data_IF_979734097664
#
_entry.id   IF_979734097664
#
_cell.length_a   1.000
_cell.length_b   1.000
_cell.length_c   1.000
_cell.angle_alpha   90.00
_cell.angle_beta   90.00
_cell.angle_gamma   90.00
#
_symmetry.space_group_name_H-M   'P 1'
#
loop_
_entity.id
_entity.type
_entity.pdbx_description
1 polymer ?
#
# COMPACT_ATOMS: atom_id res chain seq x y z
N UNK A 1 -41.70 -8.68 3.87
CA UNK A 1 -40.62 -9.55 3.80
C UNK A 1 -39.50 -7.87 4.05
N UNK A 2 -38.80 -8.37 5.13
CA UNK A 2 -37.91 -7.08 5.33
C UNK A 2 -36.09 -8.01 4.95
N UNK A 3 -35.99 -7.36 3.40
CA UNK A 3 -34.68 -8.01 2.70
C UNK A 3 -33.76 -6.93 3.68
N UNK A 4 -32.62 -7.64 4.50
CA UNK A 4 -31.51 -7.53 4.77
C UNK A 4 -30.39 -8.27 4.10
N UNK A 5 -30.08 -7.68 2.61
CA UNK A 5 -29.02 -8.47 2.07
C UNK A 5 -28.39 -7.70 2.13
N UNK A 6 -26.90 -7.88 3.27
CA UNK A 6 -25.67 -7.44 3.24
C UNK A 6 -24.51 -7.11 3.18
N UNK A 7 -23.64 -6.46 2.18
CA UNK A 7 -22.53 -6.39 1.95
C UNK A 7 -22.37 -4.95 0.92
N UNK A 8 -22.32 -4.20 1.56
CA UNK A 8 -22.07 -2.60 1.80
C UNK A 8 -21.43 -1.93 0.05
N UNK A 9 -22.16 -1.50 -0.36
CA UNK A 9 -21.71 -0.54 -1.32
C UNK A 9 -20.60 -0.39 -1.44
N UNK A 10 -19.52 -0.17 -1.95
CA UNK A 10 -18.02 0.20 -2.36
C UNK A 10 -18.04 1.05 -3.34
N UNK A 11 -18.13 2.55 -3.09
CA UNK A 11 -18.19 3.19 -4.45
C UNK A 11 -17.50 2.76 -5.51
N UNK A 12 -17.67 2.90 -7.33
CA UNK A 12 -16.89 2.58 -7.96
C UNK A 12 -15.42 3.26 -8.06
N UNK A 13 -15.15 4.42 -7.57
CA UNK A 13 -13.74 5.31 -6.90
C UNK A 13 -13.33 3.80 -6.00
N UNK A 14 -13.87 3.45 -5.14
CA UNK A 14 -13.09 2.53 -4.42
C UNK A 14 -12.26 1.06 -4.74
N UNK A 15 -13.26 0.37 -5.90
CA UNK A 15 -13.40 -0.24 -6.42
C UNK A 15 -11.99 -0.20 -7.77
N UNK A 16 -12.26 0.81 -8.43
CA UNK A 16 -11.06 1.47 -9.08
C UNK A 16 -9.64 1.67 -8.93
N UNK A 17 -9.66 2.37 -7.26
CA UNK A 17 -8.51 2.26 -7.04
C UNK A 17 -8.16 0.79 -6.83
N UNK A 18 -8.42 0.08 -6.25
CA UNK A 18 -8.03 -1.02 -5.67
C UNK A 18 -8.04 -2.03 -6.56
N UNK A 19 -8.17 -1.73 -7.93
CA UNK A 19 -7.58 -2.09 -9.37
C UNK A 19 -6.96 -1.89 -9.94
N UNK A 20 -6.32 -0.26 -9.44
CA UNK A 20 -5.51 0.00 -9.67
C UNK A 20 -3.95 0.02 -9.21
N UNK A 21 -3.99 -0.56 -7.97
CA UNK A 21 -3.02 -0.87 -6.44
C UNK A 21 -2.98 -2.20 -7.34
N UNK A 22 -4.01 -3.40 -7.27
CA UNK A 22 -3.53 -4.44 -7.88
C UNK A 22 -2.36 -4.76 -8.72
N UNK A 23 -3.18 -4.13 -10.16
CA UNK A 23 -2.28 -3.91 -11.48
C UNK A 23 -0.97 -3.42 -11.47
N UNK A 24 -0.52 -2.54 -10.33
CA UNK A 24 0.48 -1.72 -10.05
C UNK A 24 1.48 -2.62 -9.59
N UNK A 25 1.03 -3.73 -8.31
CA UNK A 25 1.50 -4.63 -7.50
C UNK A 25 1.92 -5.65 -8.74
N UNK A 26 0.93 -6.36 -9.34
CA UNK A 26 1.31 -7.17 -10.46
C UNK A 26 2.38 -6.42 -11.39
N UNK A 27 2.45 -5.94 -11.60
CA UNK A 27 3.85 -5.21 -12.79
C UNK A 27 4.81 -5.04 -11.79
N UNK A 28 5.25 -4.66 -10.33
CA UNK A 28 6.49 -5.28 -9.94
C UNK A 28 6.99 -6.43 -10.08
N UNK A 29 5.65 -7.58 -9.89
CA UNK A 29 5.85 -8.98 -9.51
C UNK A 29 6.29 -9.32 -10.92
N UNK A 30 5.90 -9.20 -12.08
CA UNK A 30 6.25 -9.42 -13.42
C UNK A 30 7.67 -8.63 -13.58
N UNK A 31 7.81 -7.54 -13.32
CA UNK A 31 9.33 -7.43 -13.72
C UNK A 31 10.53 -7.89 -12.72
N UNK A 32 10.10 -8.51 -11.69
CA UNK A 32 10.64 -9.22 -10.65
C UNK A 32 11.16 -8.31 -10.11
N UNK A 33 10.86 -7.52 -9.47
CA UNK A 33 11.20 -5.91 -8.27
C UNK A 33 10.82 -6.68 -6.65
N UNK A 34 8.77 -7.67 -7.37
CA UNK A 34 8.88 -8.05 -6.10
C UNK A 34 8.56 -9.57 -6.27
N UNK A 35 9.72 -10.58 -5.72
CA UNK A 35 9.28 -11.81 -5.59
C UNK A 35 8.29 -12.23 -4.88
N UNK A 36 7.28 -13.85 -4.88
CA UNK A 36 6.65 -13.95 -4.06
C UNK A 36 7.07 -15.06 -3.37
N UNK A 37 7.38 -14.98 -2.23
CA UNK A 37 8.32 -16.26 -1.47
C UNK A 37 7.38 -16.87 0.22
N UNK A 38 6.48 -18.33 -0.37
CA UNK A 38 5.64 -18.62 0.70
C UNK A 38 4.41 -17.94 0.92
N UNK A 39 3.62 -17.54 -0.21
CA UNK A 39 2.83 -16.11 -0.28
C UNK A 39 2.95 -14.67 0.80
N UNK A 40 4.40 -14.43 0.63
CA UNK A 40 5.25 -13.12 1.29
C UNK A 40 5.61 -12.38 0.01
N UNK A 41 5.49 -11.26 -0.29
CA UNK A 41 6.10 -10.33 -0.95
C UNK A 41 7.47 -10.13 -0.47
N UNK A 42 8.26 -10.19 -1.50
CA UNK A 42 9.87 -9.99 -1.09
C UNK A 42 10.38 -9.10 -2.27
N UNK A 43 11.04 -7.99 -1.78
CA UNK A 43 11.30 -6.65 -2.82
C UNK A 43 12.84 -7.19 -2.53
N UNK A 44 13.27 -7.61 -4.26
CA UNK A 44 14.57 -7.66 -4.19
C UNK A 44 15.72 -6.70 -5.15
N UNK A 45 14.90 -5.44 -5.21
CA UNK A 45 15.32 -3.82 -5.12
C UNK A 45 15.20 -2.65 -5.21
N UNK A 46 15.29 -2.11 -5.13
CA UNK A 46 14.97 -0.55 -4.47
C UNK A 46 13.45 -0.48 -5.78
N UNK A 47 12.76 0.27 -5.10
CA UNK A 47 11.85 0.65 -6.01
C UNK A 47 11.11 2.41 -5.46
N UNK A 48 11.28 2.96 -6.53
CA UNK A 48 11.07 4.10 -6.19
C UNK A 48 9.39 4.70 -6.53
N UNK A 49 8.85 5.11 -5.01
CA UNK A 49 7.38 5.29 -5.40
C UNK A 49 7.37 7.11 -5.29
N UNK A 50 6.24 7.96 -6.14
CA UNK A 50 5.95 9.27 -5.86
C UNK A 50 5.56 9.72 -4.64
N UNK A 51 5.30 8.45 -3.90
CA UNK A 51 5.09 9.31 -2.16
C UNK A 51 4.91 7.83 -1.59
N UNK A 52 5.06 8.07 0.34
CA UNK A 52 5.29 7.59 1.37
C UNK A 52 3.63 6.41 1.05
N UNK A 53 2.56 7.06 0.99
CA UNK A 53 1.45 6.37 0.68
C UNK A 53 1.19 5.43 -0.37
N UNK A 54 1.78 5.56 -1.15
CA UNK A 54 1.78 4.77 -2.75
C UNK A 54 2.29 3.64 -2.07
N UNK A 55 3.49 4.00 -1.65
CA UNK A 55 4.44 2.66 -1.20
C UNK A 55 3.63 1.55 -0.46
N UNK A 56 3.06 2.48 0.94
CA UNK A 56 2.11 1.96 1.92
C UNK A 56 0.97 0.60 0.95
N UNK A 57 0.51 1.06 0.00
CA UNK A 57 -0.31 1.00 -0.85
C UNK A 57 0.11 -0.43 -1.35
N UNK A 58 1.28 -0.44 -2.01
CA UNK A 58 1.55 -1.88 -2.81
C UNK A 58 1.74 -2.92 -1.90
N UNK A 59 2.27 -2.60 -0.49
CA UNK A 59 2.74 -3.37 0.63
C UNK A 59 1.55 -3.80 0.63
N UNK A 60 0.59 -3.36 1.47
CA UNK A 60 -0.86 -3.39 1.97
C UNK A 60 -2.00 -4.02 1.24
N UNK A 61 -1.42 -4.18 -0.34
CA UNK A 61 -2.71 -3.89 -0.85
C UNK A 61 -3.95 -3.28 -1.05
N UNK A 62 -4.04 -2.36 -0.04
CA UNK A 62 -5.03 -1.14 0.35
C UNK A 62 -4.57 0.16 0.42
N UNK A 63 -5.29 1.11 0.07
CA UNK A 63 -4.74 2.41 0.48
C UNK A 63 -4.52 2.91 1.72
N UNK A 64 -3.55 3.34 1.90
CA UNK A 64 -2.86 3.36 3.55
C UNK A 64 -2.41 5.25 3.39
N UNK A 65 -2.37 5.28 4.32
CA UNK A 65 -1.44 6.38 5.44
C UNK A 65 -0.46 6.07 5.52
N UNK A 66 0.73 6.44 4.37
CA UNK A 66 2.08 6.34 4.39
C UNK A 66 2.73 7.29 5.52
N UNK A 67 2.58 8.29 5.33
CA UNK A 67 3.23 8.91 6.94
C UNK A 67 3.13 8.23 8.19
N UNK A 68 2.27 7.52 8.53
CA UNK A 68 1.97 6.85 10.00
C UNK A 68 2.13 5.12 9.61
N UNK A 69 2.11 4.78 8.70
CA UNK A 69 3.03 3.19 9.14
C UNK A 69 4.05 3.05 8.35
N UNK A 70 4.83 3.64 7.95
CA UNK A 70 6.48 3.53 7.89
C UNK A 70 6.67 3.90 9.05
N UNK A 71 7.58 2.82 9.89
CA UNK A 71 8.22 3.34 11.24
C UNK A 71 9.68 2.92 11.40
N UNK A 72 10.43 3.65 12.07
CA UNK A 72 11.52 2.80 12.04
C UNK A 72 11.88 1.56 13.37
N UNK A 73 13.31 1.68 13.46
CA UNK A 73 13.15 0.31 14.55
C UNK A 73 13.51 1.31 15.66
N UNK A 74 12.84 2.52 15.66
CA UNK A 74 12.94 3.51 16.79
C UNK A 74 11.58 3.60 17.60
N UNK A 75 10.81 3.15 16.64
CA UNK A 75 8.85 3.18 17.10
C UNK A 75 8.61 4.79 16.55
N UNK A 76 9.62 5.61 15.50
CA UNK A 76 9.30 6.68 14.97
C UNK A 76 8.72 6.68 13.51
N UNK A 77 6.94 7.23 13.77
CA UNK A 77 6.76 7.00 11.99
C UNK A 77 7.91 8.25 11.32
N UNK A 78 7.07 7.63 9.59
CA UNK A 78 8.45 8.50 8.71
C UNK A 78 7.47 9.89 8.87
N UNK A 79 6.53 10.50 9.36
CA UNK A 79 5.72 12.23 9.37
C UNK A 79 6.48 12.48 10.48
N UNK A 80 6.67 12.14 11.56
CA UNK A 80 7.10 13.12 12.60
C UNK A 80 9.12 12.64 12.15
N UNK A 81 9.37 12.04 11.50
CA UNK A 81 10.78 11.95 11.33
C UNK A 81 11.13 12.96 10.15
N UNK A 82 10.08 12.65 9.27
CA UNK A 82 10.05 13.67 8.04
C UNK A 82 10.50 15.29 8.47
N UNK A 83 9.16 15.76 9.45
CA UNK A 83 9.41 16.99 10.51
C UNK A 83 10.52 17.42 10.95
N UNK A 84 10.87 16.58 11.60
CA UNK A 84 12.35 16.62 12.30
C UNK A 84 13.37 16.67 11.42
N UNK A 85 14.06 16.19 10.30
CA UNK A 85 14.79 16.50 8.85
C UNK A 85 14.56 17.52 8.20
N UNK A 86 13.25 17.81 8.37
CA UNK A 86 13.08 19.08 7.42
C UNK A 86 12.91 20.88 8.14
N UNK A 87 13.44 20.64 9.42
CA UNK A 87 13.37 21.70 10.10
C UNK A 87 14.82 21.96 10.63
#
# INVERSE_FOLDING_TARGET
>A
VASWETSKARSQATVNSYAAIASRHQKLVSDGSIRIDNDCGVVTRDIAFTSPSAAAAIVLGTTANGRARWVNDEGQNYGAWEETNNS
#
